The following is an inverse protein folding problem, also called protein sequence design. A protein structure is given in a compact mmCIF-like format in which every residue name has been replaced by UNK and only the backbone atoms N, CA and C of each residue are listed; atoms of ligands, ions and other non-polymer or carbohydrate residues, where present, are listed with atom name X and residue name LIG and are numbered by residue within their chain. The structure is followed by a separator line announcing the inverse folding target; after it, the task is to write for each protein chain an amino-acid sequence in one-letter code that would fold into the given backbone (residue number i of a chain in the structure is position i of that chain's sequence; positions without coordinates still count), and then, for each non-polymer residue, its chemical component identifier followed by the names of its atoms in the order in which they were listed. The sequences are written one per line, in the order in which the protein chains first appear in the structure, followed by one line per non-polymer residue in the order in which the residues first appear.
data_IF_030569651662
#
_entry.id   IF_030569651662
#
_cell.length_a   1.000
_cell.length_b   1.000
_cell.length_c   1.000
_cell.angle_alpha   90.00
_cell.angle_beta   90.00
_cell.angle_gamma   90.00
#
_symmetry.space_group_name_H-M   'P 1'
#
loop_
_entity.id
_entity.type
_entity.pdbx_description
1 polymer ?
#
# COMPACT_ATOMS: atom_id res chain seq x y z
N UNK A 1 -15.68 38.22 -7.54
CA UNK A 1 -16.73 37.17 -8.14
C UNK A 1 -16.40 35.79 -8.20
N UNK A 2 -15.34 35.20 -8.28
CA UNK A 2 -15.47 33.43 -8.21
C UNK A 2 -15.53 33.04 -7.24
N UNK A 3 -16.50 33.64 -5.96
CA UNK A 3 -16.42 32.60 -4.45
C UNK A 3 -17.88 31.28 -5.01
N UNK A 4 -18.42 31.59 -5.59
CA UNK A 4 -19.17 30.14 -5.78
C UNK A 4 -19.84 29.70 -7.52
N UNK A 5 -18.60 29.04 -7.82
CA UNK A 5 -18.67 28.63 -9.45
C UNK A 5 -19.94 27.98 -9.51
N UNK A 6 -20.66 27.19 -8.27
CA UNK A 6 -21.76 25.62 -8.54
C UNK A 6 -22.98 26.88 -9.07
N UNK A 7 -23.18 28.20 -8.69
CA UNK A 7 -24.28 28.88 -8.76
C UNK A 7 -24.15 29.58 -10.38
N UNK A 8 -22.55 30.06 -10.59
CA UNK A 8 -22.58 30.42 -11.80
C UNK A 8 -22.97 28.82 -13.14
N UNK A 9 -22.36 27.61 -12.69
CA UNK A 9 -22.76 26.71 -13.37
C UNK A 9 -24.06 26.51 -13.65
N UNK A 10 -25.02 26.78 -12.69
CA UNK A 10 -26.86 26.52 -12.55
C UNK A 10 -26.86 27.61 -13.81
N UNK A 11 -26.52 28.82 -13.81
CA UNK A 11 -27.39 29.98 -14.41
C UNK A 11 -26.91 29.63 -15.66
N UNK A 12 -25.23 29.07 -16.13
CA UNK A 12 -25.31 29.14 -17.34
C UNK A 12 -25.85 27.38 -18.03
N UNK A 13 -26.18 26.60 -17.15
CA UNK A 13 -27.06 25.59 -17.67
C UNK A 13 -28.97 25.67 -17.78
N UNK A 14 -29.24 27.38 -17.11
CA UNK A 14 -30.55 27.63 -17.31
C UNK A 14 -30.61 28.37 -18.52
N UNK A 15 -29.20 29.24 -18.63
CA UNK A 15 -29.48 29.56 -20.18
C UNK A 15 -29.20 29.03 -21.50
N UNK A 16 -29.05 27.99 -21.09
CA UNK A 16 -28.40 26.50 -22.39
C UNK A 16 -27.31 26.94 -22.89
N UNK A 17 -25.61 27.54 -21.86
CA UNK A 17 -24.76 27.64 -22.15
C UNK A 17 -24.25 26.78 -21.63
N UNK A 18 -24.22 25.05 -22.36
CA UNK A 18 -23.87 23.95 -21.78
C UNK A 18 -22.38 23.85 -21.88
N UNK A 19 -21.55 24.25 -22.61
CA UNK A 19 -20.15 24.09 -22.65
C UNK A 19 -19.25 25.59 -21.16
N UNK A 20 -19.87 26.44 -21.19
CA UNK A 20 -19.57 27.24 -20.29
C UNK A 20 -20.26 26.33 -18.43
N UNK A 21 -21.17 26.10 -18.63
CA UNK A 21 -21.59 25.21 -17.38
C UNK A 21 -21.00 24.24 -16.84
N UNK A 22 -20.33 23.41 -17.84
CA UNK A 22 -19.64 22.11 -18.01
C UNK A 22 -18.68 22.84 -16.90
N UNK A 23 -17.60 23.54 -17.47
CA UNK A 23 -16.37 24.50 -16.89
C UNK A 23 -16.55 24.99 -15.90
N UNK A 24 -17.85 25.79 -15.39
CA UNK A 24 -18.05 25.69 -13.74
C UNK A 24 -18.54 24.91 -12.99
N UNK A 25 -18.77 23.83 -13.28
CA UNK A 25 -18.95 22.39 -12.53
C UNK A 25 -17.61 22.21 -11.90
N UNK A 26 -16.56 21.76 -13.17
CA UNK A 26 -15.34 21.13 -12.93
C UNK A 26 -14.95 22.37 -11.57
N UNK A 27 -14.79 23.39 -12.10
CA UNK A 27 -14.01 24.67 -11.02
C UNK A 27 -14.46 24.10 -9.39
N UNK A 28 -16.54 24.13 -9.49
CA UNK A 28 -16.71 23.62 -8.12
C UNK A 28 -16.28 22.47 -7.73
N UNK A 29 -16.51 21.48 -8.70
CA UNK A 29 -15.66 20.21 -7.89
C UNK A 29 -14.51 20.25 -7.29
N UNK A 30 -13.96 20.54 -8.28
CA UNK A 30 -12.25 21.14 -7.32
C UNK A 30 -11.88 21.94 -6.26
N UNK A 31 -12.81 22.82 -6.23
CA UNK A 31 -12.63 23.80 -5.10
C UNK A 31 -13.63 23.25 -3.94
N UNK A 32 -14.40 22.24 -4.04
CA UNK A 32 -14.81 21.36 -2.99
C UNK A 32 -13.99 19.96 -2.52
N UNK A 33 -13.47 19.38 -3.21
CA UNK A 33 -12.29 18.80 -3.56
C UNK A 33 -11.24 19.32 -2.51
N UNK A 34 -10.48 20.96 -2.86
CA UNK A 34 -9.53 21.57 -2.29
C UNK A 34 -10.14 21.64 -0.22
N UNK A 35 -11.10 21.91 -0.62
CA UNK A 35 -11.83 21.92 0.97
C UNK A 35 -12.15 20.55 1.92
N UNK A 36 -11.72 19.12 1.07
CA UNK A 36 -11.94 18.28 2.00
C UNK A 36 -13.65 18.10 1.66
N UNK A 37 -14.15 18.94 1.36
CA UNK A 37 -15.31 18.65 0.96
C UNK A 37 -15.90 17.10 -0.46
N UNK A 38 -15.28 16.04 -0.40
CA UNK A 38 -14.99 15.34 -1.22
C UNK A 38 -16.37 14.72 -2.04
N UNK A 39 -17.60 14.43 -0.60
CA UNK A 39 -18.82 14.05 -1.63
C UNK A 39 -19.17 14.61 -2.53
N UNK A 40 -19.16 16.27 -2.14
CA UNK A 40 -19.70 17.00 -2.64
C UNK A 40 -19.26 17.47 -3.72
N UNK A 41 -17.49 17.93 -4.44
CA UNK A 41 -16.86 17.40 -5.00
C UNK A 41 -16.92 16.51 -6.28
N UNK A 42 -17.72 15.39 -5.79
CA UNK A 42 -18.35 14.26 -6.37
C UNK A 42 -19.16 14.10 -7.40
N UNK A 43 -20.52 15.22 -6.81
CA UNK A 43 -21.62 15.38 -7.02
C UNK A 43 -21.56 16.47 -7.73
N UNK A 44 -20.70 17.37 -7.85
CA UNK A 44 -20.58 18.30 -8.84
C UNK A 44 -19.69 18.13 -10.36
N UNK A 45 -18.65 17.37 -9.70
CA UNK A 45 -18.11 17.00 -11.22
C UNK A 45 -19.19 16.05 -11.78
N UNK A 46 -20.06 15.18 -11.27
CA UNK A 46 -20.52 14.37 -12.04
C UNK A 46 -21.68 15.43 -12.78
N UNK A 47 -22.37 16.43 -12.03
CA UNK A 47 -23.02 17.16 -12.93
C UNK A 47 -22.84 18.34 -14.01
N UNK A 48 -21.27 18.00 -14.05
CA UNK A 48 -20.46 18.37 -14.75
C UNK A 48 -20.52 17.40 -16.51
N UNK A 49 -19.86 16.06 -15.73
CA UNK A 49 -20.38 14.94 -16.71
C UNK A 49 -21.52 14.86 -17.64
N UNK A 50 -22.96 15.21 -16.89
CA UNK A 50 -24.16 15.63 -17.37
C UNK A 50 -24.80 15.92 -17.86
N UNK A 51 -24.22 17.28 -18.03
CA UNK A 51 -24.12 18.42 -18.86
C UNK A 51 -23.28 18.21 -19.88
N UNK A 52 -21.91 17.57 -19.84
CA UNK A 52 -21.26 17.44 -21.00
C UNK A 52 -21.77 16.85 -22.21
N UNK A 53 -22.12 15.58 -21.93
CA UNK A 53 -23.27 14.35 -22.30
C UNK A 53 -24.24 15.45 -23.72
N UNK A 54 -24.83 16.29 -23.46
CA UNK A 54 -25.92 17.11 -23.94
C UNK A 54 -24.75 17.87 -25.03
N UNK A 55 -23.50 17.39 -25.28
CA UNK A 55 -22.33 18.36 -26.05
C UNK A 55 -22.49 17.31 -27.14
N UNK A 56 -21.79 17.65 -28.87
CA UNK A 56 -21.55 16.97 -29.71
C UNK A 56 -20.04 16.56 -29.45
N UNK A 57 -20.04 15.22 -29.82
CA UNK A 57 -18.82 14.52 -29.45
C UNK A 57 -17.83 15.33 -30.58
N UNK A 58 -16.68 16.12 -29.89
CA UNK A 58 -15.89 17.37 -30.69
C UNK A 58 -14.31 17.03 -29.69
N UNK A 59 -12.80 17.11 -30.04
CA UNK A 59 -11.96 17.16 -29.19
C UNK A 59 -11.90 18.36 -27.99
N UNK A 60 -12.67 19.17 -28.16
CA UNK A 60 -12.87 20.62 -26.99
C UNK A 60 -13.82 19.30 -26.02
N UNK A 61 -15.00 19.06 -26.63
CA UNK A 61 -15.68 18.18 -25.39
C UNK A 61 -14.83 16.76 -24.77
N UNK A 62 -13.74 16.23 -25.56
CA UNK A 62 -13.30 15.13 -24.85
C UNK A 62 -11.91 15.76 -24.06
N UNK A 63 -11.47 16.88 -24.62
CA UNK A 63 -10.75 17.43 -23.27
C UNK A 63 -11.35 17.80 -22.25
N UNK A 64 -12.79 18.59 -22.14
CA UNK A 64 -13.50 18.74 -20.74
C UNK A 64 -13.84 17.38 -20.26
N UNK A 65 -14.16 16.20 -20.86
CA UNK A 65 -14.38 14.88 -20.21
C UNK A 65 -13.00 14.38 -19.44
N UNK A 66 -11.86 14.34 -19.95
CA UNK A 66 -10.61 14.07 -19.59
C UNK A 66 -10.42 15.02 -18.23
N UNK A 67 -10.63 16.35 -18.16
CA UNK A 67 -10.38 16.97 -17.19
C UNK A 67 -11.55 16.58 -15.83
N UNK A 68 -12.41 16.44 -16.26
CA UNK A 68 -13.73 16.55 -15.28
C UNK A 68 -13.50 14.99 -14.65
N UNK A 69 -13.35 13.61 -15.87
CA UNK A 69 -12.97 12.57 -14.91
C UNK A 69 -11.44 11.83 -13.96
N UNK A 70 -10.51 12.95 -14.46
CA UNK A 70 -9.34 13.07 -14.11
C UNK A 70 -9.74 13.78 -12.69
N UNK A 71 -10.50 14.62 -12.41
CA UNK A 71 -10.62 14.98 -11.17
C UNK A 71 -11.57 14.14 -10.22
N UNK A 72 -12.44 13.10 -11.04
CA UNK A 72 -13.36 12.90 -10.85
C UNK A 72 -12.74 11.88 -10.13
N UNK A 73 -11.82 10.80 -11.00
CA UNK A 73 -11.00 9.71 -10.51
C UNK A 73 -10.02 10.08 -8.66
N UNK A 74 -9.21 11.40 -8.81
CA UNK A 74 -8.75 12.05 -7.44
C UNK A 74 -9.99 12.03 -6.19
N UNK A 75 -11.24 12.57 -6.64
CA UNK A 75 -12.10 12.15 -5.42
C UNK A 75 -12.55 10.98 -5.27
N UNK A 76 -12.44 10.22 -6.19
CA UNK A 76 -13.45 8.73 -6.03
C UNK A 76 -12.32 8.04 -4.91
N UNK A 77 -10.76 8.06 -5.14
CA UNK A 77 -9.87 7.78 -4.39
C UNK A 77 -10.27 7.81 -2.90
N UNK A 78 -10.30 9.12 -2.62
CA UNK A 78 -10.66 9.24 -1.24
C UNK A 78 -11.89 8.66 -0.44
N UNK A 79 -12.70 8.82 -1.39
CA UNK A 79 -14.52 8.41 -0.95
C UNK A 79 -14.90 7.10 -0.59
N UNK A 80 -14.29 6.44 -1.89
CA UNK A 80 -14.58 4.99 -2.12
C UNK A 80 -13.38 4.24 -1.99
N UNK A 81 -12.21 4.85 -2.27
CA UNK A 81 -10.85 4.22 -2.40
C UNK A 81 -9.78 3.82 -3.69
N UNK A 82 -8.89 3.56 -3.67
CA UNK A 82 -7.91 3.23 -4.48
C UNK A 82 -8.32 2.29 -5.26
N UNK A 83 -8.99 0.90 -5.25
CA UNK A 83 -9.75 -0.20 -5.61
C UNK A 83 -10.80 -0.38 -5.61
N UNK A 84 -11.44 0.63 -5.64
CA UNK A 84 -13.49 0.72 -6.05
C UNK A 84 -13.77 1.08 -6.97
N UNK A 85 -14.62 0.01 -7.72
CA UNK A 85 -14.66 -0.19 -9.06
C UNK A 85 -15.15 1.85 -9.47
N UNK A 86 -15.90 2.59 -9.35
CA UNK A 86 -16.21 3.85 -9.74
C UNK A 86 -14.56 4.34 -10.24
N UNK A 87 -13.86 4.37 -9.23
CA UNK A 87 -12.01 5.09 -9.37
C UNK A 87 -11.75 4.25 -10.15
N UNK A 88 -11.53 2.86 -10.58
CA UNK A 88 -11.28 2.32 -11.82
C UNK A 88 -12.09 3.02 -12.87
N UNK A 89 -13.37 2.78 -13.40
CA UNK A 89 -13.69 3.32 -14.40
C UNK A 89 -13.73 4.87 -14.86
N UNK A 90 -13.55 5.73 -13.49
CA UNK A 90 -12.96 6.98 -13.56
C UNK A 90 -11.96 7.41 -14.35
N UNK A 91 -10.20 6.74 -13.83
CA UNK A 91 -9.25 6.40 -14.60
C UNK A 91 -9.15 5.82 -15.48
N UNK A 92 -10.14 4.63 -16.11
CA UNK A 92 -10.25 3.86 -17.40
C UNK A 92 -10.56 5.57 -18.56
N UNK A 93 -11.46 5.46 -18.31
CA UNK A 93 -11.92 6.63 -19.37
C UNK A 93 -11.09 7.77 -19.70
N UNK A 94 -10.68 8.70 -18.57
CA UNK A 94 -9.74 9.29 -18.41
C UNK A 94 -8.27 8.69 -19.15
N UNK A 95 -8.00 7.60 -19.41
CA UNK A 95 -6.54 7.17 -19.89
C UNK A 95 -7.26 6.62 -21.25
N UNK A 96 -7.82 6.40 -21.62
CA UNK A 96 -8.77 6.40 -23.16
C UNK A 96 -8.66 7.76 -23.69
N UNK A 97 -9.09 8.96 -23.21
CA UNK A 97 -9.40 10.43 -23.38
C UNK A 97 -7.86 11.12 -23.71
N UNK A 98 -7.20 10.48 -22.42
CA UNK A 98 -5.53 10.91 -22.51
C UNK A 98 -5.02 10.49 -23.88
N UNK A 99 -4.86 8.81 -24.29
CA UNK A 99 -4.03 8.10 -25.26
C UNK A 99 -4.49 9.43 -26.61
N UNK A 100 -6.28 9.09 -26.93
CA UNK A 100 -6.75 10.12 -28.15
C UNK A 100 -6.66 11.22 -28.01
N UNK A 101 -6.08 12.18 -27.08
CA UNK A 101 -5.75 13.63 -27.20
C UNK A 101 -3.77 13.59 -27.37
N UNK A 102 -3.16 12.76 -27.57
CA UNK A 102 -1.88 12.24 -27.82
C UNK A 102 -1.14 12.67 -26.38
N UNK A 103 -1.51 12.02 -25.33
CA UNK A 103 -1.25 12.29 -23.95
C UNK A 103 -0.24 13.23 -23.34
N UNK A 104 -0.94 14.35 -23.24
CA UNK A 104 -0.79 15.52 -23.06
C UNK A 104 -0.12 15.44 -21.43
N UNK A 105 0.93 16.20 -21.12
CA UNK A 105 2.05 16.06 -20.18
C UNK A 105 1.89 16.47 -18.67
N UNK A 106 0.56 17.33 -18.94
CA UNK A 106 -0.40 17.55 -17.97
C UNK A 106 -1.35 17.14 -16.98
N UNK A 107 -1.62 15.65 -17.41
CA UNK A 107 -2.46 14.49 -17.15
C UNK A 107 -1.52 13.40 -16.90
N UNK A 108 -0.75 13.50 -16.75
CA UNK A 108 0.37 12.47 -15.93
C UNK A 108 -0.17 11.14 -15.27
N UNK A 109 -0.56 12.02 -14.12
CA UNK A 109 -1.49 11.64 -13.08
C UNK A 109 -2.56 10.40 -13.35
N UNK A 110 -3.03 10.69 -14.64
CA UNK A 110 -3.99 9.95 -14.91
C UNK A 110 -3.42 8.16 -15.31
N UNK A 111 -2.67 7.73 -16.08
CA UNK A 111 -1.69 6.01 -16.04
C UNK A 111 -0.93 6.07 -14.46
N UNK A 112 -0.64 7.03 -13.54
CA UNK A 112 -0.65 6.60 -12.57
C UNK A 112 -1.64 6.24 -11.78
N UNK A 113 -2.74 6.74 -11.76
CA UNK A 113 -4.17 6.43 -11.02
C UNK A 113 -5.01 4.81 -11.42
N UNK A 114 -4.64 4.83 -12.47
CA UNK A 114 -4.76 3.74 -13.30
C UNK A 114 -4.01 2.59 -12.82
N UNK A 115 -2.82 2.73 -12.94
CA UNK A 115 -1.73 1.71 -12.35
C UNK A 115 -1.85 1.84 -10.74
N UNK A 116 -2.06 2.38 -10.29
CA UNK A 116 -2.73 2.38 -9.02
C UNK A 116 -4.39 1.70 -8.20
N UNK A 117 -4.92 1.86 -9.03
CA UNK A 117 -6.11 1.26 -9.06
C UNK A 117 -5.68 -0.14 -9.14
N UNK A 118 -4.97 -0.80 -10.28
CA UNK A 118 -4.52 -2.16 -10.71
C UNK A 118 -3.97 -3.36 -9.26
N UNK A 119 -2.62 -2.27 -9.33
CA UNK A 119 -1.85 -2.69 -8.02
C UNK A 119 -3.06 -2.98 -6.87
N UNK A 120 -3.78 -2.37 -6.21
CA UNK A 120 -4.57 -2.69 -5.28
C UNK A 120 -5.39 -3.44 -5.41
N UNK A 121 -6.21 -4.30 -6.86
CA UNK A 121 -6.78 -5.27 -6.69
C UNK A 121 -5.95 -6.32 -7.31
N UNK A 122 -4.86 -6.53 -7.22
CA UNK A 122 -3.89 -7.56 -6.90
C UNK A 122 -3.38 -7.81 -8.78
N UNK A 123 -3.71 -6.92 -9.43
CA UNK A 123 -3.87 -6.87 -11.35
C UNK A 123 -2.65 -6.58 -11.50
N UNK A 124 -1.15 -7.50 -11.07
CA UNK A 124 -0.04 -6.35 -11.36
C UNK A 124 0.68 -6.72 -12.28
N UNK A 125 0.13 -7.43 -13.64
CA UNK A 125 0.78 -7.12 -15.08
C UNK A 125 0.30 -5.98 -15.61
N UNK A 126 -0.72 -5.63 -15.22
CA UNK A 126 -1.81 -4.45 -16.12
C UNK A 126 -1.08 -3.09 -15.80
N UNK A 127 -1.18 -3.01 -13.91
CA UNK A 127 -0.33 -2.16 -13.28
C UNK A 127 1.43 -1.83 -14.04
N UNK A 128 2.14 -3.06 -14.55
CA UNK A 128 3.19 -2.95 -14.66
C UNK A 128 3.26 -2.49 -16.14
N UNK A 129 2.36 -2.49 -17.13
CA UNK A 129 2.55 -2.42 -18.08
C UNK A 129 1.95 -0.44 -18.40
N UNK A 130 1.32 -0.39 -17.37
CA UNK A 130 0.88 1.24 -17.26
C UNK A 130 1.97 1.88 -16.78
N UNK A 131 3.06 1.70 -15.93
CA UNK A 131 4.34 2.10 -15.03
C UNK A 131 5.18 2.06 -15.85
N UNK A 132 5.59 1.24 -16.97
CA UNK A 132 6.56 1.59 -18.14
C UNK A 132 5.97 1.93 -19.34
N UNK A 133 4.46 1.84 -19.62
CA UNK A 133 4.23 3.16 -20.53
C UNK A 133 4.44 4.62 -20.31
N UNK A 134 3.67 4.79 -19.10
CA UNK A 134 4.06 6.55 -18.34
C UNK A 134 5.51 6.39 -18.68
N UNK A 135 6.93 5.55 -17.43
CA UNK A 135 8.07 5.80 -17.70
C UNK A 135 8.56 6.36 -19.17
N UNK A 136 8.25 5.17 -20.66
CA UNK A 136 8.70 5.38 -21.78
C UNK A 136 8.31 6.79 -22.43
N UNK A 137 6.92 7.34 -22.31
CA UNK A 137 6.46 8.61 -22.62
C UNK A 137 7.06 9.73 -21.72
N UNK A 138 7.37 9.22 -20.81
CA UNK A 138 7.96 10.54 -20.06
C UNK A 138 9.59 10.88 -20.39
N UNK A 139 10.40 9.58 -20.78
CA UNK A 139 11.75 9.90 -21.20
C UNK A 139 11.44 10.54 -22.46
N UNK A 140 11.02 9.88 -23.47
CA UNK A 140 10.72 10.77 -24.64
C UNK A 140 10.44 12.17 -24.58
N UNK A 141 10.05 12.38 -23.34
CA UNK A 141 9.36 14.08 -23.71
C UNK A 141 10.60 14.80 -22.70
N UNK A 142 11.32 13.73 -22.23
CA UNK A 142 12.22 14.33 -21.01
C UNK A 142 11.38 15.25 -19.82
N UNK A 143 10.34 14.54 -19.45
CA UNK A 143 8.92 14.82 -18.53
C UNK A 143 9.67 13.99 -17.09
N UNK A 144 10.32 14.87 -16.27
CA UNK A 144 10.80 14.69 -14.42
C UNK A 144 9.56 14.20 -13.79
N UNK A 145 8.30 15.63 -13.56
CA UNK A 145 6.85 14.10 -13.33
C UNK A 145 6.86 13.09 -14.03
N UNK A 146 6.21 13.04 -14.87
CA UNK A 146 5.90 11.32 -15.34
C UNK A 146 6.98 10.05 -15.05
N UNK A 147 8.51 10.95 -15.18
CA UNK A 147 9.12 9.96 -14.32
C UNK A 147 9.26 9.40 -13.12
N UNK A 148 8.88 10.13 -12.26
CA UNK A 148 8.53 10.12 -10.74
C UNK A 148 7.51 9.56 -10.52
N UNK A 149 6.27 9.72 -10.74
CA UNK A 149 5.31 8.78 -11.13
C UNK A 149 5.44 7.49 -11.48
N UNK A 150 6.35 7.17 -12.81
CA UNK A 150 6.45 6.15 -13.45
C UNK A 150 7.03 5.17 -12.06
N UNK A 151 8.59 5.64 -12.04
CA UNK A 151 9.02 5.09 -10.79
C UNK A 151 8.58 4.50 -9.92
N UNK A 152 7.57 5.38 -9.09
CA UNK A 152 6.90 5.34 -7.96
C UNK A 152 5.67 4.12 -8.27
N UNK A 153 5.39 4.24 -9.38
CA UNK A 153 4.60 2.76 -9.46
C UNK A 153 5.17 1.72 -9.98
N UNK A 154 5.80 1.49 -10.32
CA UNK A 154 7.09 0.41 -10.74
C UNK A 154 7.47 0.01 -9.50
N UNK A 155 7.92 0.67 -8.34
CA UNK A 155 8.70 0.49 -7.53
C UNK A 155 7.36 -0.37 -6.19
N UNK A 156 6.57 0.69 -6.10
CA UNK A 156 5.13 -0.13 -5.35
C UNK A 156 4.29 -1.75 -6.52
N UNK A 157 4.46 -1.46 -7.51
CA UNK A 157 4.18 -2.94 -8.26
C UNK A 157 5.03 -3.98 -7.54
N UNK A 158 6.60 -3.91 -8.07
CA UNK A 158 7.59 -4.21 -8.12
C UNK A 158 7.51 -5.22 -5.78
N UNK A 159 7.09 -4.25 -4.81
CA UNK A 159 7.30 -5.10 -4.05
C UNK A 159 6.05 -5.34 -3.77
N UNK A 160 4.89 -5.80 -4.04
CA UNK A 160 3.93 -6.61 -4.07
C UNK A 160 3.87 -8.18 -4.56
N UNK A 161 4.73 -7.73 -5.78
CA UNK A 161 5.22 -9.11 -6.05
C UNK A 161 6.54 -9.59 -5.84
N UNK A 162 7.08 -9.24 -4.51
CA UNK A 162 8.18 -9.68 -3.89
C UNK A 162 10.02 -9.57 -4.47
N UNK A 163 9.63 -8.49 -5.60
CA UNK A 163 10.77 -8.51 -6.14
C UNK A 163 11.72 -6.68 -5.15
N UNK A 164 12.04 -7.10 -4.34
CA UNK A 164 12.48 -5.91 -3.37
C UNK A 164 13.32 -5.16 -3.93
N UNK A 165 14.51 -6.02 -4.25
CA UNK A 165 15.72 -4.98 -4.72
C UNK A 165 15.34 -4.32 -5.58
N UNK A 166 14.81 -4.91 -7.17
CA UNK A 166 14.03 -4.00 -7.53
C UNK A 166 13.37 -2.93 -7.51
N UNK A 167 12.18 -2.85 -6.41
CA UNK A 167 11.34 -2.28 -5.82
C UNK A 167 12.35 -1.00 -5.46
N UNK A 168 13.33 -1.45 -4.11
CA UNK A 168 14.23 -0.59 -3.79
C UNK A 168 14.61 0.60 -4.51
N UNK A 169 15.36 0.25 -5.87
CA UNK A 169 15.83 0.41 -7.40
C UNK A 169 14.84 1.67 -7.58
N UNK A 170 13.83 1.48 -7.85
CA UNK A 170 13.11 2.57 -8.44
C UNK A 170 12.47 3.22 -7.54
N UNK A 171 11.87 3.51 -5.95
CA UNK A 171 11.61 4.28 -5.49
C UNK A 171 12.82 4.70 -4.93
N UNK A 172 13.85 4.96 -5.04
CA UNK A 172 15.16 5.69 -4.57
C UNK A 172 15.25 6.75 -5.76
N UNK A 173 14.61 6.04 -6.70
CA UNK A 173 15.43 6.82 -8.23
C UNK A 173 14.08 7.79 -8.18
N UNK A 174 12.92 7.31 -7.75
CA UNK A 174 11.93 8.25 -7.90
C UNK A 174 11.81 9.37 -6.70
N UNK A 175 12.44 9.24 -5.62
CA UNK A 175 12.49 10.18 -4.46
C UNK A 175 13.89 10.89 -5.48
N UNK A 176 15.05 10.29 -5.92
CA UNK A 176 16.16 11.66 -6.41
C UNK A 176 15.33 12.25 -7.25
N UNK A 177 14.14 11.37 -8.01
CA UNK A 177 13.75 13.16 -9.56
C UNK A 177 13.53 14.11 -8.27
N UNK A 178 12.42 13.82 -7.71
CA UNK A 178 11.53 14.49 -7.09
C UNK A 178 12.35 15.49 -6.51
N UNK A 179 13.91 14.93 -5.99
CA UNK A 179 14.25 16.19 -4.75
C UNK A 179 14.85 16.93 -5.52
N UNK A 180 15.23 16.87 -7.09
CA UNK A 180 16.33 17.49 -8.12
C UNK A 180 15.13 18.75 -8.91
N UNK A 181 13.83 18.65 -8.53
CA UNK A 181 13.17 19.19 -9.50
C UNK A 181 12.80 20.44 -8.66
N UNK A 182 12.92 21.35 -9.95
CA UNK A 182 13.03 23.54 -9.36
C UNK A 182 11.22 23.19 -9.29
N UNK A 183 10.29 22.56 -9.99
CA UNK A 183 9.02 22.53 -10.30
C UNK A 183 8.16 21.51 -9.50
N UNK A 184 7.72 21.27 -8.64
CA UNK A 184 6.64 20.55 -7.96
C UNK A 184 5.25 20.16 -7.98
N UNK A 185 4.83 21.39 -9.22
CA UNK A 185 3.23 21.50 -8.88
C UNK A 185 2.28 20.17 -9.60
N UNK A 186 3.17 19.81 -10.48
CA UNK A 186 2.46 18.96 -11.45
C UNK A 186 2.30 17.20 -10.27
N UNK A 187 3.00 16.91 -9.74
CA UNK A 187 3.36 15.99 -9.16
C UNK A 187 1.88 16.05 -7.83
N UNK A 188 1.91 17.22 -7.32
CA UNK A 188 0.61 17.67 -6.09
C UNK A 188 -0.66 17.23 -6.70
N UNK A 189 -0.90 16.71 -8.06
CA UNK A 189 -2.05 16.57 -8.49
C UNK A 189 -2.65 15.00 -8.08
N UNK A 190 -0.93 14.15 -8.09
CA UNK A 190 -1.66 12.97 -7.39
C UNK A 190 -2.35 13.20 -6.19
N UNK A 191 -3.34 12.09 -5.57
CA UNK A 191 -4.31 12.46 -4.66
C UNK A 191 -3.39 11.85 -3.40
N UNK A 192 -1.86 11.67 -3.52
CA UNK A 192 -1.13 11.86 -2.21
C UNK A 192 0.50 12.26 -3.06
N UNK A 193 1.35 12.58 -2.25
CA UNK A 193 2.42 13.62 -2.65
C UNK A 193 3.41 11.71 -2.80
N UNK A 194 4.22 11.91 -3.58
CA UNK A 194 4.38 11.00 -4.11
C UNK A 194 5.66 10.66 -3.77
N UNK A 195 6.48 11.60 -2.95
CA UNK A 195 7.89 11.67 -2.09
C UNK A 195 6.94 10.85 -0.58
N UNK A 196 6.28 11.24 0.18
CA UNK A 196 5.81 10.86 1.24
C UNK A 196 5.35 9.45 0.86
N UNK A 197 4.81 8.89 -0.16
CA UNK A 197 4.21 7.30 -0.47
C UNK A 197 5.11 6.59 -0.82
N UNK A 198 6.09 7.54 -1.89
CA UNK A 198 7.15 6.31 -2.16
C UNK A 198 8.35 6.28 -0.52
N UNK A 199 8.33 7.32 0.37
CA UNK A 199 9.42 7.14 1.66
C UNK A 199 8.49 5.75 2.55
N UNK A 200 6.96 5.89 2.24
CA UNK A 200 6.47 4.75 3.22
C UNK A 200 6.61 3.60 2.64
N UNK A 201 6.63 3.05 1.31
CA UNK A 201 6.98 1.72 0.49
C UNK A 201 8.00 1.31 0.42
N UNK A 202 9.24 2.32 0.63
CA UNK A 202 10.55 2.46 0.54
C UNK A 202 10.82 1.46 2.44
N UNK A 203 10.32 2.13 2.90
CA UNK A 203 10.67 2.02 4.34
C UNK A 203 10.25 0.39 4.69
N UNK A 204 8.95 -0.07 4.18
CA UNK A 204 8.38 -1.78 4.15
C UNK A 204 9.51 -1.98 3.37
N UNK A 205 9.86 -1.98 2.02
CA UNK A 205 11.05 -2.51 1.24
C UNK A 205 12.13 -2.79 2.10
N UNK A 206 13.13 -1.94 2.55
CA UNK A 206 14.25 -1.86 3.39
C UNK A 206 14.00 -2.59 4.38
N UNK A 207 12.88 -3.13 5.11
CA UNK A 207 12.41 -3.41 5.77
C UNK A 207 12.50 -5.12 5.73
N UNK A 208 11.86 -5.50 4.88
CA UNK A 208 11.83 -6.66 3.95
C UNK A 208 13.54 -7.24 3.52
N UNK A 209 14.43 -6.03 2.79
CA UNK A 209 15.50 -6.62 2.75
C UNK A 209 16.19 -6.49 3.96
N UNK A 210 16.28 -5.94 4.95
CA UNK A 210 17.67 -6.31 6.18
C UNK A 210 17.51 -5.05 6.61
N UNK A 211 17.05 -3.82 5.98
CA UNK A 211 17.69 -2.52 6.47
C UNK A 211 16.83 -1.97 7.31
N UNK A 212 16.85 -2.74 9.16
CA UNK A 212 15.38 -2.04 9.68
C UNK A 212 15.54 -0.25 10.47
N UNK A 213 17.00 -0.09 10.46
CA UNK A 213 17.12 1.19 10.69
C UNK A 213 17.05 2.33 10.04
N UNK A 214 17.44 1.61 8.38
CA UNK A 214 17.13 2.91 7.22
C UNK A 214 15.41 2.74 7.16
N UNK A 215 14.89 1.80 6.98
CA UNK A 215 13.34 1.33 7.38
C UNK A 215 12.94 2.59 8.50
N UNK A 216 13.22 2.46 9.04
CA UNK A 216 12.97 3.83 10.41
C UNK A 216 12.68 5.17 9.79
N UNK A 217 13.97 5.22 9.71
CA UNK A 217 14.40 6.63 9.09
C UNK A 217 13.19 7.10 8.14
N UNK A 218 12.77 6.00 7.08
CA UNK A 218 12.20 6.62 5.91
C UNK A 218 10.56 6.33 6.54
N UNK A 219 9.94 5.46 6.71
CA UNK A 219 8.70 5.95 7.57
C UNK A 219 8.56 7.25 8.32
N UNK A 220 9.48 7.27 9.34
CA UNK A 220 9.88 8.68 10.19
C UNK A 220 9.43 9.50 9.82
N UNK A 221 10.43 9.62 7.97
CA UNK A 221 10.18 10.96 7.22
C UNK A 221 9.04 11.12 6.80
N UNK A 222 8.29 10.03 6.24
CA UNK A 222 6.92 10.05 5.51
C UNK A 222 5.96 10.65 6.62
N UNK A 223 5.99 9.78 7.91
CA UNK A 223 5.03 10.69 8.79
C UNK A 223 5.23 12.12 9.07
N UNK A 224 6.16 12.57 9.54
CA UNK A 224 6.85 14.30 9.74
C UNK A 224 6.89 14.46 8.55
N UNK A 225 6.79 14.37 7.03
CA UNK A 225 6.06 14.81 5.96
C UNK A 225 4.92 15.41 5.85
N UNK A 226 4.23 14.43 6.35
CA UNK A 226 2.96 14.70 6.00
C UNK A 226 1.99 15.41 7.00
N UNK A 227 2.73 16.08 8.04
CA UNK A 227 2.17 16.57 9.47
C UNK A 227 2.34 18.04 9.25
N UNK A 228 3.16 18.01 8.32
CA UNK A 228 3.80 19.49 7.93
C UNK A 228 2.55 20.86 7.23
N UNK A 229 2.10 19.81 5.97
CA UNK A 229 1.27 20.53 5.28
C UNK A 229 -0.55 20.75 5.16
N UNK A 230 -0.74 19.76 6.99
CA UNK A 230 -1.90 19.37 7.18
C UNK A 230 -3.19 18.46 5.95
N UNK A 231 -2.38 17.64 5.26
CA UNK A 231 -2.84 17.10 4.56
C UNK A 231 -3.70 15.29 4.96
N UNK A 232 -4.73 15.12 5.33
CA UNK A 232 -4.81 14.36 6.47
C UNK A 232 -4.81 12.54 5.74
N UNK A 233 -5.14 12.80 4.16
CA UNK A 233 -4.87 11.22 3.76
C UNK A 233 -3.49 11.39 3.32
N UNK A 234 -2.17 12.12 3.52
CA UNK A 234 -1.13 11.51 3.18
C UNK A 234 -0.75 11.44 5.07
N UNK A 235 -1.33 12.05 5.49
CA UNK A 235 -1.18 11.10 7.13
C UNK A 235 -1.69 10.07 7.45
N UNK A 236 -2.68 9.64 7.28
CA UNK A 236 -3.13 8.67 7.09
C UNK A 236 -2.39 7.51 6.46
N UNK A 237 -1.90 8.35 5.28
CA UNK A 237 -1.01 6.89 4.20
C UNK A 237 0.24 6.43 5.53
N UNK A 238 0.84 7.49 5.98
CA UNK A 238 1.94 7.52 6.68
C UNK A 238 2.25 6.70 7.81
N UNK A 239 1.21 6.75 8.66
CA UNK A 239 0.89 5.98 9.85
C UNK A 239 0.74 4.28 9.18
N UNK A 240 -0.34 4.54 8.61
CA UNK A 240 -0.73 2.78 8.44
C UNK A 240 0.37 2.41 7.71
N UNK A 241 1.98 2.99 6.91
CA UNK A 241 2.62 2.31 6.48
C UNK A 241 3.93 2.39 8.17
N UNK A 242 4.05 2.58 8.63
CA UNK A 242 4.39 3.37 9.78
C UNK A 242 4.18 2.01 10.90
N UNK A 243 2.45 2.23 11.10
CA UNK A 243 2.46 1.06 12.08
C UNK A 243 2.23 -0.74 11.27
N UNK A 244 2.30 -0.85 10.43
CA UNK A 244 2.94 -1.67 9.32
C UNK A 244 4.26 -2.34 9.59
N UNK A 245 5.16 -1.59 9.52
CA UNK A 245 6.36 -1.87 9.66
C UNK A 245 6.50 -2.23 11.09
N UNK A 246 6.19 -1.61 12.24
CA UNK A 246 5.64 -1.76 13.56
C UNK A 246 5.43 -3.17 13.83
N UNK A 247 4.08 -3.28 13.48
CA UNK A 247 3.64 -4.88 13.64
C UNK A 247 4.11 -5.93 13.45
N UNK A 248 5.02 -6.00 12.37
CA UNK A 248 6.36 -6.64 11.88
C UNK A 248 7.83 -6.91 13.24
N UNK A 249 7.78 -5.57 13.47
CA UNK A 249 9.36 -5.73 14.47
C UNK A 249 8.99 -6.00 16.12
N UNK A 250 7.60 -6.66 16.06
CA UNK A 250 6.79 -6.35 17.40
C UNK A 250 7.16 -4.79 18.39
N UNK A 251 6.96 -4.10 17.80
CA UNK A 251 7.30 -2.87 18.98
C UNK A 251 5.41 -2.32 19.33
N UNK A 252 5.14 -3.40 20.25
CA UNK A 252 3.73 -2.83 20.41
C UNK A 252 3.21 -1.79 20.98
N UNK A 253 4.15 -1.45 22.20
CA UNK A 253 4.18 0.24 22.27
C UNK A 253 4.04 1.34 21.38
N UNK A 254 5.02 1.35 20.53
CA UNK A 254 5.18 2.39 19.40
C UNK A 254 3.72 2.03 18.17
N UNK A 255 3.11 0.72 18.34
CA UNK A 255 2.16 0.44 17.33
C UNK A 255 1.26 0.90 18.02
N UNK A 256 0.78 0.87 18.85
CA UNK A 256 -0.46 1.48 19.50
C UNK A 256 -0.77 3.00 19.35
N UNK A 257 0.65 3.63 19.44
CA UNK A 257 0.33 4.96 19.68
C UNK A 257 0.25 5.76 18.23
N UNK A 258 1.04 4.84 17.31
CA UNK A 258 0.28 4.80 15.42
C UNK A 258 -0.79 4.58 15.12
N UNK A 259 -1.43 3.53 15.87
CA UNK A 259 -3.06 2.64 15.36
C UNK A 259 -3.87 4.04 16.08
N UNK A 260 -3.72 4.43 17.43
CA UNK A 260 -4.64 5.17 17.61
C UNK A 260 -4.86 6.56 17.60
N UNK A 261 -3.48 7.07 16.83
CA UNK A 261 -3.52 8.67 16.17
C UNK A 261 -4.03 8.13 14.84
N UNK A 262 -3.80 7.21 13.76
CA UNK A 262 -4.57 6.74 12.78
C UNK A 262 -6.01 6.77 13.06
N UNK A 263 -6.47 5.92 14.04
CA UNK A 263 -7.89 6.06 14.17
C UNK A 263 -8.71 7.22 14.53
N UNK A 264 -7.81 8.47 15.23
CA UNK A 264 -8.06 9.58 15.32
C UNK A 264 -8.23 10.32 14.02
N UNK A 265 -7.30 10.67 13.19
CA UNK A 265 -7.45 10.91 11.91
C UNK A 265 -8.21 10.58 10.76
N UNK A 266 -8.81 8.96 10.69
CA UNK A 266 -9.62 8.28 9.90
C UNK A 266 -11.35 8.79 10.24
N UNK A 267 -11.21 8.30 11.69
CA UNK A 267 -12.85 9.07 12.06
C UNK A 267 -13.05 10.88 11.80
N UNK A 268 -12.46 11.25 12.04
CA UNK A 268 -12.28 12.81 11.74
C UNK A 268 -12.85 12.84 9.81
N UNK A 269 -12.22 12.28 9.49
CA UNK A 269 -11.95 12.42 8.05
C UNK A 269 -12.86 11.62 7.18
N UNK A 270 -13.38 10.15 7.84
CA UNK A 270 -14.55 9.58 6.88
C UNK A 270 -13.25 8.85 5.81
N UNK A 271 -12.32 8.02 6.11
CA UNK A 271 -11.70 7.48 5.01
C UNK A 271 -11.50 5.78 5.02
N UNK A 272 -12.52 5.37 4.29
CA UNK A 272 -12.83 3.77 4.29
C UNK A 272 -11.84 2.91 3.97
N UNK A 273 -10.70 2.83 3.52
CA UNK A 273 -9.64 2.51 3.41
C UNK A 273 -8.30 2.40 4.22
N UNK A 274 -8.72 3.59 5.02
CA UNK A 274 -7.87 4.14 5.89
C UNK A 274 -8.37 3.69 7.26
N UNK A 275 -9.38 3.81 7.66
CA UNK A 275 -10.32 3.21 8.65
C UNK A 275 -10.37 2.10 9.10
N UNK A 276 -10.35 1.34 8.08
CA UNK A 276 -10.23 -0.47 7.83
C UNK A 276 -9.18 -0.84 8.08
N UNK A 277 -8.01 -0.21 7.75
CA UNK A 277 -6.22 -0.53 8.47
C UNK A 277 -6.26 -0.38 9.72
N UNK A 278 -6.68 1.16 10.43
CA UNK A 278 -6.85 1.58 11.68
C UNK A 278 -7.50 0.29 12.90
N UNK A 279 -8.34 -0.10 12.23
CA UNK A 279 -9.26 -1.00 12.52
C UNK A 279 -8.51 -2.61 13.11
N UNK A 280 -7.89 -2.94 11.93
CA UNK A 280 -7.13 -3.85 11.57
C UNK A 280 -5.69 -3.81 12.79
N UNK A 281 -5.25 -2.83 13.18
CA UNK A 281 -4.09 -2.74 14.11
C UNK A 281 -4.56 -2.09 15.55
N UNK A 282 -5.57 -1.73 15.62
CA UNK A 282 -6.59 -1.50 16.78
C UNK A 282 -6.40 -3.11 17.41
N UNK A 283 -7.17 -3.70 16.52
CA UNK A 283 -7.47 -5.29 16.91
C UNK A 283 -6.28 -6.07 17.67
N UNK A 284 -5.38 -5.64 16.26
CA UNK A 284 -3.88 -6.26 16.68
C UNK A 284 -3.37 -5.78 18.38
N UNK A 285 -3.01 -4.75 18.36
CA UNK A 285 -2.90 -3.96 19.39
C UNK A 285 -4.03 -4.67 20.48
N UNK A 286 -5.30 -4.81 20.63
CA UNK A 286 -5.70 -5.58 22.20
C UNK A 286 -5.47 -6.91 22.11
N UNK A 287 -5.19 -7.54 20.83
CA UNK A 287 -4.81 -9.53 20.98
C UNK A 287 -3.28 -8.88 21.79
N UNK A 288 -2.53 -7.75 21.56
CA UNK A 288 -1.31 -8.21 22.35
C UNK A 288 -0.56 -7.56 24.35
N UNK A 289 -2.24 -7.10 24.09
CA UNK A 289 -2.42 -6.31 25.22
C UNK A 289 -3.36 -7.75 26.32
N UNK A 290 -3.82 -8.66 25.96
CA UNK A 290 -4.42 -10.04 26.38
C UNK A 290 -5.84 -9.62 26.17
N UNK A 291 -6.57 -8.89 25.37
CA UNK A 291 -7.78 -8.76 24.87
C UNK A 291 -8.03 -9.55 24.00
N UNK A 292 -7.92 -10.48 23.52
CA UNK A 292 -7.54 -11.43 22.79
C UNK A 292 -9.11 -11.93 22.06
N UNK A 293 -10.29 -12.19 22.61
CA UNK A 293 -12.03 -11.98 21.95
C UNK A 293 -12.02 -10.73 21.03
N UNK A 294 -11.61 -9.20 21.54
CA UNK A 294 -11.56 -7.88 21.22
C UNK A 294 -11.02 -7.56 20.09
N UNK A 295 -10.05 -8.29 20.32
CA UNK A 295 -8.92 -7.82 19.41
C UNK A 295 -9.28 -9.23 17.81
N UNK A 296 -9.57 -10.27 17.72
CA UNK A 296 -9.91 -10.89 16.93
C UNK A 296 -11.18 -10.45 16.18
N UNK A 297 -12.55 -9.58 17.00
CA UNK A 297 -13.94 -9.41 16.68
C UNK A 297 -12.85 -8.07 15.68
N UNK A 298 -12.36 -7.30 16.16
CA UNK A 298 -11.84 -5.90 15.32
C UNK A 298 -10.99 -6.38 14.26
N UNK A 299 -10.33 -7.09 14.44
CA UNK A 299 -9.09 -7.84 12.95
C UNK A 299 -10.82 -8.29 11.81
N UNK A 300 -11.46 -8.94 12.09
CA UNK A 300 -12.20 -9.75 11.73
C UNK A 300 -13.30 -8.24 10.78
N UNK A 301 -13.69 -7.70 11.52
CA UNK A 301 -14.22 -5.96 11.42
C UNK A 301 -13.38 -5.55 10.43
N UNK A 302 -12.29 -5.51 10.82
CA UNK A 302 -11.24 -4.74 9.30
C UNK A 302 -10.84 -4.90 8.47
N UNK A 303 -10.42 -6.65 8.56
CA UNK A 303 -10.16 -7.30 7.48
C UNK A 303 -12.08 -7.29 6.11
N UNK A 304 -12.75 -7.68 6.43
CA UNK A 304 -13.85 -7.47 6.29
C UNK A 304 -14.11 -6.22 5.30
N UNK A 305 -13.96 -4.84 5.91
CA UNK A 305 -14.42 -3.42 5.48
C UNK A 305 -12.80 -3.43 4.63
N UNK A 306 -11.76 -3.58 4.83
CA UNK A 306 -10.58 -3.72 3.85
C UNK A 306 -11.36 -4.38 2.38
N UNK A 307 -11.61 -5.41 2.03
CA UNK A 307 -11.91 -6.12 1.51
C UNK A 307 -13.01 -5.41 0.49
N UNK A 308 -13.91 -4.72 1.72
CA UNK A 308 -15.60 -4.43 0.93
C UNK A 308 -14.66 -2.98 -0.10
N UNK A 309 -13.86 -2.46 0.11
CA UNK A 309 -13.07 -1.50 -0.91
C UNK A 309 -12.43 -2.15 -1.90
N UNK A 310 -12.42 -3.09 -2.64
CA UNK A 310 -11.73 -3.93 -3.54
C UNK A 310 -10.62 -4.35 -3.00
N UNK A 311 -9.93 -3.88 -2.05
CA UNK A 311 -8.18 -4.16 -1.72
C UNK A 311 -8.40 -4.99 -1.55
N UNK A 312 -7.38 -6.13 -2.84
CA UNK A 312 -6.60 -7.18 -2.61
C UNK A 312 -5.01 -7.11 -1.99
N UNK A 313 -4.56 -5.87 -2.39
CA UNK A 313 -2.81 -6.31 -2.34
C UNK A 313 -2.43 -6.51 -1.02
N UNK A 314 -3.01 -5.48 0.17
CA UNK A 314 -2.70 -5.87 1.44
C UNK A 314 -3.57 -6.84 2.30
N UNK A 315 -3.98 -7.53 1.60
CA UNK A 315 -5.38 -8.51 2.73
C UNK A 315 -4.26 -9.90 2.95
N UNK A 316 -2.94 -9.94 2.05
CA UNK A 316 -2.41 -10.96 3.11
C UNK A 316 -2.06 -11.09 4.68
N UNK A 317 -1.74 -9.81 4.97
CA UNK A 317 -1.60 -9.18 5.86
C UNK A 317 -2.42 -9.15 7.30
N UNK A 318 -3.58 -8.66 7.15
CA UNK A 318 -4.64 -9.36 7.88
C UNK A 318 -4.90 -10.70 8.44
N UNK A 319 -5.36 -11.20 7.59
CA UNK A 319 -4.92 -12.94 7.56
C UNK A 319 -4.16 -13.38 8.63
N UNK A 320 -3.01 -12.47 8.36
CA UNK A 320 -1.26 -13.24 9.14
C UNK A 320 -1.93 -13.21 10.42
N UNK A 321 -2.39 -11.36 10.60
CA UNK A 321 -2.02 -11.33 12.25
C UNK A 321 -3.89 -12.11 13.00
N UNK A 322 -4.74 -11.87 11.76
CA UNK A 322 -5.77 -13.17 12.51
C UNK A 322 -5.88 -14.65 13.04
N UNK A 323 -4.74 -15.34 11.98
CA UNK A 323 -3.72 -16.38 12.30
C UNK A 323 -3.33 -16.56 13.56
N UNK A 324 -2.56 -15.50 13.73
CA UNK A 324 -1.56 -15.55 14.80
C UNK A 324 -2.86 -15.39 16.40
N UNK A 325 -3.54 -14.17 16.03
CA UNK A 325 -4.22 -14.04 17.36
C UNK A 325 -4.87 -14.95 17.60
N UNK A 326 -5.65 -16.20 16.38
CA UNK A 326 -6.09 -17.67 16.72
C UNK A 326 -5.10 -18.37 17.49
N UNK A 327 -4.13 -18.50 17.06
CA UNK A 327 -3.17 -19.30 17.63
C UNK A 327 -3.15 -18.89 19.15
N UNK A 328 -2.79 -17.19 19.84
CA UNK A 328 -2.91 -17.11 21.26
C UNK A 328 -4.02 -17.48 21.47
N UNK A 329 -4.97 -17.28 21.26
CA UNK A 329 -6.26 -18.00 21.72
C UNK A 329 -6.31 -19.55 21.63
N UNK A 330 -5.05 -20.15 21.47
CA UNK A 330 -5.17 -21.93 21.38
C UNK A 330 -6.41 -22.20 20.42
N UNK A 331 -6.78 -21.75 19.22
CA UNK A 331 -7.73 -22.01 18.34
C UNK A 331 -7.00 -22.41 16.95
N UNK A 332 -6.21 -23.34 17.16
CA UNK A 332 -5.16 -23.70 15.83
C UNK A 332 -5.84 -24.16 14.55
N UNK A 333 -6.52 -24.91 14.82
CA UNK A 333 -7.67 -25.24 13.14
C UNK A 333 -8.15 -23.84 12.68
N UNK A 334 -8.46 -22.37 13.26
CA UNK A 334 -8.90 -21.64 12.75
C UNK A 334 -7.94 -20.85 12.53
N UNK A 335 -6.70 -20.43 12.90
CA UNK A 335 -5.44 -20.33 12.84
C UNK A 335 -4.71 -20.49 11.35
N UNK A 336 -4.72 -22.05 11.13
CA UNK A 336 -4.43 -23.04 9.95
C UNK A 336 -5.25 -22.39 8.86
N UNK A 337 -6.69 -22.23 8.99
CA UNK A 337 -7.83 -21.51 8.00
C UNK A 337 -7.35 -20.55 7.64
N UNK A 338 -7.14 -19.61 8.57
CA UNK A 338 -6.39 -17.97 8.18
C UNK A 338 -5.40 -17.90 7.44
N UNK A 339 -4.26 -19.03 7.78
CA UNK A 339 -3.18 -19.10 7.10
C UNK A 339 -3.10 -19.78 5.55
N UNK A 340 -4.29 -20.97 5.31
CA UNK A 340 -4.70 -20.78 3.83
C UNK A 340 -5.44 -20.15 3.06
N UNK A 341 -6.72 -19.20 3.54
CA UNK A 341 -6.95 -18.10 3.27
C UNK A 341 -5.83 -17.02 2.78
N UNK A 342 -4.74 -17.00 3.47
CA UNK A 342 -3.73 -15.81 2.75
C UNK A 342 -3.32 -16.30 1.58
N UNK A 343 -2.46 -17.30 1.90
CA UNK A 343 -1.81 -18.58 0.74
C UNK A 343 -2.64 -18.43 -0.76
N UNK A 344 -3.88 -18.80 -0.38
CA UNK A 344 -5.03 -18.96 -1.56
C UNK A 344 -4.95 -17.36 -2.27
N UNK A 345 -4.93 -16.11 -1.38
CA UNK A 345 -4.96 -14.77 -2.36
C UNK A 345 -3.53 -14.83 -2.88
N UNK A 346 -2.02 -15.07 -2.63
CA UNK A 346 -1.08 -15.69 -2.70
C UNK A 346 -1.29 -15.99 -4.23
N UNK A 347 -1.62 -17.21 -4.26
CA UNK A 347 -1.80 -18.32 -5.54
C UNK A 347 -2.42 -17.66 -6.57
N UNK A 348 -3.78 -17.02 -6.17
CA UNK A 348 -5.36 -16.11 -7.31
C UNK A 348 -4.15 -15.41 -7.71
N UNK A 349 -3.37 -14.55 -7.39
CA UNK A 349 -3.25 -12.57 -7.59
C UNK A 349 -1.71 -12.67 -8.05
N UNK A 350 -1.26 -13.55 -7.06
CA UNK A 350 0.32 -13.69 -7.69
C UNK A 350 0.98 -12.20 -6.45
N UNK A 351 0.55 -12.09 -5.36
CA UNK A 351 0.66 -11.27 -4.74
C UNK A 351 1.81 -12.28 -3.54
N UNK A 352 2.85 -11.90 -3.72
CA UNK A 352 3.92 -12.45 -2.88
C UNK A 352 4.76 -11.81 -2.16
N UNK A 353 4.71 -10.50 -1.81
CA UNK A 353 5.69 -10.13 -0.63
C UNK A 353 5.52 -10.64 0.86
N UNK A 354 5.00 -11.37 1.59
CA UNK A 354 4.28 -12.11 2.57
C UNK A 354 4.36 -13.72 2.57
N UNK A 355 4.97 -14.04 0.98
CA UNK A 355 4.51 -15.60 1.16
C UNK A 355 5.55 -16.86 1.75
N UNK A 356 6.82 -16.02 2.20
CA UNK A 356 7.70 -16.38 3.14
C UNK A 356 7.32 -16.84 4.12
N UNK A 357 6.73 -15.51 5.17
CA UNK A 357 6.39 -15.71 6.72
C UNK A 357 5.03 -16.19 6.60
N UNK A 358 4.47 -16.14 5.41
CA UNK A 358 3.00 -17.15 5.72
C UNK A 358 3.35 -18.66 5.54
N UNK A 359 4.37 -19.26 5.07
CA UNK A 359 4.32 -20.42 4.82
C UNK A 359 5.49 -21.01 5.96
N UNK A 360 6.21 -19.77 6.65
CA UNK A 360 7.18 -20.11 7.77
C UNK A 360 6.17 -20.24 9.10
N UNK A 361 4.67 -19.40 9.46
CA UNK A 361 3.87 -19.41 10.02
C UNK A 361 3.06 -20.59 10.04
N UNK A 362 2.86 -21.22 9.39
CA UNK A 362 2.27 -22.53 8.90
C UNK A 362 3.14 -23.40 9.38
N UNK A 363 3.80 -23.55 8.68
CA UNK A 363 4.76 -24.90 9.28
C UNK A 363 4.76 -24.82 10.75
N UNK A 364 5.49 -23.50 11.45
CA UNK A 364 5.12 -23.20 12.86
C UNK A 364 4.10 -23.95 13.48
N UNK A 365 3.13 -23.60 13.17
CA UNK A 365 1.79 -24.29 13.84
C UNK A 365 1.40 -25.78 13.47
N UNK A 366 2.12 -26.45 12.47
CA UNK A 366 2.44 -28.06 12.28
C UNK A 366 3.04 -28.58 12.78
N UNK A 367 4.35 -27.99 13.38
CA UNK A 367 4.94 -28.32 14.03
C UNK A 367 4.41 -28.24 15.61
N UNK A 368 3.63 -27.74 16.31
CA UNK A 368 3.33 -27.29 17.31
C UNK A 368 2.27 -28.75 17.56
N UNK A 369 1.22 -28.68 16.35
CA UNK A 369 0.67 -30.08 16.12
C UNK A 369 1.40 -31.89 16.27
N UNK A 370 2.74 -31.59 16.55
CA UNK A 370 3.45 -32.74 15.86
C UNK A 370 4.06 -33.06 14.69
N UNK A 371 3.32 -32.38 13.59
CA UNK A 371 3.64 -33.00 12.29
C UNK A 371 4.94 -32.50 11.96
N UNK A 372 6.13 -32.62 12.51
CA UNK A 372 7.54 -32.02 11.96
C UNK A 372 8.04 -31.98 10.66
N UNK A 373 7.43 -33.19 10.01
CA UNK A 373 8.37 -33.06 8.58
C UNK A 373 7.81 -32.33 8.08
N UNK A 374 6.40 -32.26 7.92
CA UNK A 374 5.72 -30.93 6.91
C UNK A 374 6.12 -29.23 7.38
N UNK A 375 6.24 -29.33 8.68
CA UNK A 375 7.22 -28.16 9.41
C UNK A 375 7.98 -27.66 8.89
N UNK A 376 9.00 -28.80 8.42
CA UNK A 376 10.64 -28.85 7.73
C UNK A 376 10.21 -28.57 6.46
N UNK A 377 9.67 -29.11 5.78
CA UNK A 377 9.03 -28.92 4.41
C UNK A 377 8.80 -27.42 4.24
N UNK A 378 7.54 -26.76 4.78
CA UNK A 378 7.02 -25.47 4.95
C UNK A 378 8.01 -24.48 5.37
N UNK A 379 9.12 -24.96 5.64
CA UNK A 379 10.29 -23.84 6.70
C UNK A 379 11.26 -23.89 5.43
N UNK A 380 11.58 -25.27 4.48
CA UNK A 380 12.50 -24.98 3.44
C UNK A 380 11.82 -24.25 2.29
N UNK A 381 10.70 -23.75 2.09
CA UNK A 381 9.69 -22.95 1.22
C UNK A 381 9.97 -22.09 1.58
N UNK A 382 9.51 -21.58 2.88
CA UNK A 382 10.02 -20.11 3.22
C UNK A 382 11.29 -20.12 3.27
N UNK A 383 12.17 -20.36 3.14
CA UNK A 383 13.75 -19.85 2.94
C UNK A 383 13.70 -20.12 1.61
N UNK A 384 13.62 -20.56 0.79
CA UNK A 384 13.89 -20.33 -0.65
C UNK A 384 13.19 -19.33 -1.41
N UNK A 385 11.68 -19.36 -1.10
CA UNK A 385 11.29 -17.98 -1.01
C UNK A 385 12.01 -16.64 -0.43
N UNK A 386 12.47 -16.31 0.85
CA UNK A 386 13.12 -15.52 1.54
C UNK A 386 14.50 -14.99 0.36
N UNK A 387 15.09 -16.36 -0.29
CA UNK A 387 16.53 -15.88 -0.97
C UNK A 387 16.28 -15.53 -2.20
N UNK A 388 14.74 -16.16 -2.84
CA UNK A 388 14.50 -15.70 -4.48
C UNK A 388 14.05 -14.29 -4.08
N UNK A 389 13.52 -13.52 -2.77
CA UNK A 389 12.99 -11.87 -3.22
C UNK A 389 14.21 -11.12 -2.20
N UNK A 390 15.22 -11.81 -2.14
CA UNK A 390 16.37 -11.37 -1.30
C UNK A 390 16.33 -10.91 -0.03
N UNK A 391 15.20 -11.10 0.59
CA UNK A 391 13.93 -10.94 1.84
C UNK A 391 14.77 -11.30 3.12
N UNK A 392 16.00 -10.57 3.81
CA UNK A 392 17.07 -10.96 4.43
C UNK A 392 16.25 -10.99 5.87
N UNK A 393 14.98 -10.24 5.97
CA UNK A 393 14.54 -10.41 7.49
C UNK A 393 13.67 -11.14 7.07
N UNK A 394 13.29 -12.11 6.17
CA UNK A 394 11.92 -13.51 5.74
C UNK A 394 13.21 -14.49 6.05
N UNK A 395 14.47 -14.20 5.52
CA UNK A 395 15.65 -15.62 5.37
C UNK A 395 16.20 -15.86 6.83
N UNK A 396 16.24 -14.59 7.88
CA UNK A 396 16.07 -14.89 9.08
C UNK A 396 15.71 -15.67 9.61
N UNK A 397 14.39 -15.22 9.85
CA UNK A 397 12.96 -15.85 10.45
C UNK A 397 12.81 -17.15 9.99
N UNK A 398 13.09 -17.87 9.11
CA UNK A 398 13.07 -18.82 8.56
C UNK A 398 14.19 -19.73 8.80
N UNK A 399 15.58 -19.05 8.76
CA UNK A 399 16.47 -20.03 8.97
C UNK A 399 16.89 -20.50 10.67
N UNK A 400 16.18 -19.55 11.25
CA UNK A 400 16.13 -19.16 13.11
C UNK A 400 14.68 -20.68 13.10
N UNK A 401 13.94 -20.85 12.19
CA UNK A 401 12.99 -21.92 12.67
C UNK A 401 13.11 -23.01 12.38
N UNK A 402 14.33 -23.02 11.05
CA UNK A 402 14.92 -24.26 10.74
C UNK A 402 16.00 -24.76 12.18
N UNK A 403 16.69 -24.09 12.22
CA UNK A 403 18.26 -23.87 13.21
C UNK A 403 17.45 -24.63 14.87
N UNK A 404 16.10 -23.95 14.69
CA UNK A 404 15.55 -24.16 16.08
C UNK A 404 15.00 -26.00 16.10
N UNK A 405 14.26 -26.01 15.21
CA UNK A 405 14.33 -27.80 15.06
C UNK A 405 15.48 -28.55 14.58
N UNK A 406 16.31 -28.44 13.94
CA UNK A 406 17.76 -28.91 14.06
C UNK A 406 18.57 -29.27 15.27
N UNK A 407 18.45 -27.99 16.22
CA UNK A 407 18.61 -28.25 17.99
C UNK A 407 18.12 -29.08 18.37
N UNK A 408 16.77 -28.94 18.30
CA UNK A 408 15.68 -30.21 18.83
C UNK A 408 16.07 -31.41 18.65
N UNK A 409 16.49 -31.83 17.61
CA UNK A 409 16.78 -33.29 17.39
C UNK A 409 18.65 -33.65 17.06
N UNK A 410 19.34 -32.45 17.83
CA UNK A 410 20.43 -32.80 18.11
C UNK A 410 21.27 -32.54 17.10
N UNK A 411 20.71 -31.64 16.33
CA UNK A 411 21.96 -31.30 14.72
C UNK A 411 22.41 -29.61 14.82
N UNK A 412 23.05 -29.59 16.19
CA UNK A 412 23.24 -28.24 16.52
C UNK A 412 24.10 -27.66 15.79
N UNK A 413 25.19 -28.50 15.06
CA UNK A 413 26.45 -28.08 14.16
C UNK A 413 25.52 -27.57 12.68
N UNK A 414 24.74 -28.07 12.29
CA UNK A 414 24.13 -28.38 10.57
C UNK A 414 22.85 -26.49 11.33
N UNK A 415 22.47 -26.56 12.35
CA UNK A 415 21.67 -25.20 12.91
C UNK A 415 22.61 -24.06 12.52
N UNK A 416 23.86 -24.53 13.17
CA UNK A 416 24.76 -23.16 13.41
C UNK A 416 25.19 -22.67 12.34
N UNK A 417 25.85 -23.46 11.04
CA UNK A 417 25.97 -23.87 9.65
C UNK A 417 25.05 -22.82 8.68
N UNK A 418 23.97 -23.11 9.28
CA UNK A 418 22.73 -22.14 8.53
C UNK A 418 22.31 -21.05 8.89
N UNK A 419 22.88 -20.59 10.09
CA UNK A 419 21.71 -19.84 10.80
C UNK A 419 23.04 -18.55 10.93
N UNK A 420 24.70 -18.53 11.18
CA UNK A 420 25.10 -18.22 11.03
C UNK A 420 25.91 -17.24 10.61
N UNK A 421 26.00 -17.41 8.98
CA UNK A 421 25.74 -16.74 7.53
C UNK A 421 24.38 -15.69 7.61
N UNK A 422 23.77 -16.34 7.83
CA UNK A 422 22.09 -15.15 7.39
C UNK A 422 22.61 -14.24 8.51
N UNK A 423 22.43 -14.17 9.89
CA UNK A 423 22.92 -13.26 10.70
C UNK A 423 23.85 -12.45 10.54
N UNK A 424 25.63 -13.18 10.46
CA UNK A 424 26.24 -12.35 10.03
C UNK A 424 26.09 -11.74 8.69
N UNK A 425 25.34 -11.53 7.74
CA UNK A 425 24.96 -10.40 6.44
C UNK A 425 24.41 -9.11 7.55
N UNK A 426 23.68 -9.02 8.42
CA UNK A 426 23.52 -7.83 8.83
C UNK A 426 24.43 -6.73 9.47
N UNK A 427 24.21 -5.46 8.95
CA UNK A 427 25.27 -4.58 9.35
C UNK A 427 24.12 -3.23 10.63
N UNK A 428 22.79 -3.32 10.63
CA UNK A 428 22.37 -2.69 11.02
C UNK A 428 20.99 -3.30 12.03
N UNK A 429 20.38 -2.79 13.12
CA UNK A 429 18.97 -3.31 13.61
C UNK A 429 19.52 -4.14 14.86
N UNK A 430 20.41 -4.19 15.26
CA UNK A 430 20.97 -5.42 16.16
C UNK A 430 19.74 -5.02 17.67
N UNK A 431 19.09 -4.24 17.86
CA UNK A 431 18.24 -4.04 18.60
C UNK A 431 16.66 -4.42 18.23
N UNK A 432 16.51 -4.49 17.24
CA UNK A 432 15.28 -5.02 16.95
C UNK A 432 15.08 -6.73 17.62
N UNK A 433 14.03 -7.20 17.94
CA UNK A 433 13.76 -8.07 18.72
C UNK A 433 14.22 -9.69 17.66
N UNK A 434 13.77 -9.77 16.30
CA UNK A 434 14.57 -11.26 15.25
C UNK A 434 16.20 -10.74 15.40
N UNK A 435 16.40 -10.24 15.09
CA UNK A 435 18.21 -9.97 15.42
C UNK A 435 18.72 -10.62 17.01
N UNK A 436 18.05 -9.98 18.36
CA UNK A 436 18.33 -10.24 19.72
C UNK A 436 17.88 -12.39 19.68
N UNK A 437 16.84 -12.60 19.13
CA UNK A 437 16.79 -13.68 19.26
C UNK A 437 17.28 -14.76 18.19
N UNK A 438 18.26 -14.02 16.97
CA UNK A 438 19.00 -15.19 16.26
C UNK A 438 20.76 -15.30 16.89
N UNK A 439 20.47 -13.75 17.47
CA UNK A 439 22.12 -14.19 18.55
C UNK A 439 21.98 -15.20 19.81
N UNK A 440 20.96 -14.77 20.40
CA UNK A 440 20.53 -15.56 21.70
C UNK A 440 20.14 -17.37 21.09
N UNK A 441 19.79 -17.52 20.36
CA UNK A 441 19.91 -19.39 19.51
C UNK A 441 21.61 -19.38 19.15
N UNK A 442 21.80 -18.75 17.90
CA UNK A 442 23.59 -19.04 18.22
C UNK A 442 24.48 -19.04 19.50
N UNK A 443 24.10 -17.97 20.41
CA UNK A 443 24.97 -18.43 21.56
C UNK A 443 24.48 -20.12 22.45
N UNK A 444 23.39 -20.42 21.92
CA UNK A 444 22.79 -21.19 22.64
C UNK A 444 23.56 -22.15 21.65
N UNK A 445 23.87 -22.50 20.54
CA UNK A 445 23.90 -23.44 19.34
C UNK A 445 25.81 -23.47 19.56
N UNK A 446 26.35 -22.82 20.44
CA UNK A 446 27.85 -22.78 20.48
C UNK A 446 28.33 -23.89 21.62
#
# INVERSE_FOLDING_TARGET
MESQPELFARHYAEAGLVGKSVVYWGKAGRRSAARSAMAEAAAQLQKGLDQLALLPDTPERRRHELELRSSQGAVFVSVKGQAAPETGQAYARAHELWEQLGSPSAFLHIPYGQSAYHINRGEFNLAQRLAEGLLRVSRQRSDSAGLVLGHYSAGRNLMFIGRFASSRWHLEKALALYYTRPDRSLVLEAAFPPDLSAKGVLGFVLLCLGYPDQALAQTTAAVAGARRPAHPPSLAAGLGFDARRLSFLGDDAALRERADELVAVTTEQGFPFWSAQATVFRGWVKVKDGEVTEGILLLRAGSTALRATGMEAWTPHPFALLAEAYEIAGEFEESLAWLDRALRVIETTGISWLAAELNRRKGQLLLRQGNNDAAEELYGKALCIAREQEAKMWELRAAMSIARLRRDRGRRADARDLLAPVYGWFTEGFDTKDLKDAKALLDDLS
#
